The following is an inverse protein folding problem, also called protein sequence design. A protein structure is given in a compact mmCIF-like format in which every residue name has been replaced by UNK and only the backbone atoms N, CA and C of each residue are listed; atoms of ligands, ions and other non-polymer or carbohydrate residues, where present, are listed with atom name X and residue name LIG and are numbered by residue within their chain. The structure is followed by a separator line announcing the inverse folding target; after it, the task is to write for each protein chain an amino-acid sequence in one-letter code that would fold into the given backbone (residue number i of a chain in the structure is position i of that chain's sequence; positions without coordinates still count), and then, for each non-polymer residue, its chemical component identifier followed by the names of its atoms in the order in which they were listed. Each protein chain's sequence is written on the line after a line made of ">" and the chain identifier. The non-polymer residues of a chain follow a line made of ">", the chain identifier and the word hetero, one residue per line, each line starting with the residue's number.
data_IF_315419728426
#
_entry.id   IF_315419728426
#
_cell.length_a   1.000
_cell.length_b   1.000
_cell.length_c   1.000
_cell.angle_alpha   90.00
_cell.angle_beta   90.00
_cell.angle_gamma   90.00
#
_symmetry.space_group_name_H-M   'P 1'
#
loop_
_entity.id
_entity.type
_entity.pdbx_description
1 polymer ?
#
# COMPACT_ATOMS: atom_id res chain seq x y z
N UNK A 1 26.21 7.92 0.07
CA UNK A 1 25.05 8.27 1.49
C UNK A 1 24.13 6.85 1.24
N UNK A 2 24.58 6.14 2.46
CA UNK A 2 23.38 5.22 2.22
C UNK A 2 22.12 5.77 2.57
N UNK A 3 20.94 5.54 1.52
CA UNK A 3 19.52 6.07 1.73
C UNK A 3 19.24 4.92 2.82
N UNK A 4 18.72 5.37 4.10
CA UNK A 4 17.53 4.36 4.25
C UNK A 4 16.27 4.03 3.93
N UNK A 5 16.22 3.28 4.24
CA UNK A 5 14.34 3.11 3.63
C UNK A 5 13.81 3.89 4.00
N UNK A 6 12.60 4.45 3.48
CA UNK A 6 11.52 4.95 3.96
C UNK A 6 10.66 4.34 4.21
N UNK A 7 9.79 5.27 5.26
CA UNK A 7 8.73 4.45 6.66
C UNK A 7 6.85 4.86 5.69
N UNK A 8 6.60 3.92 5.52
CA UNK A 8 5.26 3.84 4.99
C UNK A 8 4.18 3.09 6.37
N UNK A 9 3.45 4.47 6.77
CA UNK A 9 2.64 4.22 8.16
C UNK A 9 1.14 3.66 7.45
N UNK A 10 0.99 2.11 7.49
CA UNK A 10 0.22 1.64 7.31
C UNK A 10 -0.88 1.82 8.74
N UNK A 11 -2.28 2.20 8.14
CA UNK A 11 -3.37 1.83 8.73
C UNK A 11 -4.20 0.44 8.83
N UNK A 12 -4.37 0.27 10.32
CA UNK A 12 -5.77 -0.23 10.31
C UNK A 12 -7.41 0.12 10.12
N UNK A 13 -8.36 0.51 9.11
CA UNK A 13 -9.17 0.90 9.06
C UNK A 13 -10.34 1.42 10.66
N UNK A 14 -10.01 0.81 11.58
CA UNK A 14 -11.27 1.24 12.89
C UNK A 14 -10.25 2.57 13.42
N UNK A 15 -9.90 3.98 12.82
CA UNK A 15 -9.60 5.10 13.39
C UNK A 15 -10.22 6.38 12.60
N UNK A 16 -11.00 5.56 10.94
CA UNK A 16 -11.11 6.88 10.07
C UNK A 16 -10.21 7.73 10.05
N UNK A 17 -10.96 9.25 9.59
CA UNK A 17 -10.03 10.43 9.25
C UNK A 17 -9.45 10.51 10.32
N UNK A 18 -9.26 10.71 11.64
CA UNK A 18 -8.65 10.93 13.26
C UNK A 18 -6.86 9.91 12.80
N UNK A 19 -7.11 8.78 12.43
CA UNK A 19 -6.08 8.23 12.72
C UNK A 19 -5.20 8.28 11.08
N UNK A 20 -5.98 8.68 10.26
CA UNK A 20 -5.26 9.54 9.04
C UNK A 20 -4.19 10.28 9.15
N UNK A 21 -4.77 11.54 10.31
CA UNK A 21 -4.55 12.80 10.59
C UNK A 21 -3.46 12.25 11.09
N UNK A 22 -3.26 11.52 12.53
CA UNK A 22 -2.05 10.86 13.28
C UNK A 22 -1.12 10.44 12.20
N UNK A 23 -1.38 9.21 11.20
CA UNK A 23 -0.63 8.76 9.86
C UNK A 23 0.30 9.97 9.38
N UNK A 24 -0.41 11.03 9.41
CA UNK A 24 -0.38 11.70 8.38
C UNK A 24 1.21 13.22 8.82
N UNK A 25 0.60 12.94 10.07
CA UNK A 25 2.11 13.72 11.58
C UNK A 25 2.71 13.22 11.84
N UNK A 26 2.92 11.82 11.17
CA UNK A 26 3.79 10.99 11.84
C UNK A 26 5.34 10.95 11.54
N UNK A 27 5.55 12.04 10.57
CA UNK A 27 6.85 11.94 10.12
C UNK A 27 7.45 11.18 8.86
N UNK A 28 6.47 9.90 8.96
CA UNK A 28 6.21 8.96 7.42
C UNK A 28 6.51 9.65 6.73
N UNK A 29 7.48 9.15 5.47
CA UNK A 29 7.05 9.53 3.89
C UNK A 29 6.00 9.26 2.98
N UNK A 30 5.26 8.32 3.68
CA UNK A 30 4.36 7.34 2.97
C UNK A 30 3.16 7.28 4.16
N UNK A 31 2.27 7.63 3.31
CA UNK A 31 0.88 6.80 4.16
C UNK A 31 -0.10 6.28 3.82
N UNK A 32 -0.22 4.43 4.01
CA UNK A 32 -0.93 4.12 3.13
C UNK A 32 -2.52 4.18 3.34
N UNK A 33 -3.55 4.06 2.35
CA UNK A 33 -4.77 3.71 2.55
C UNK A 33 -5.68 2.42 1.50
N UNK A 34 -6.06 1.34 1.94
CA UNK A 34 -7.05 1.12 1.15
C UNK A 34 -8.00 1.41 0.32
N UNK A 35 -7.99 1.29 -0.60
CA UNK A 35 -8.99 1.50 -1.75
C UNK A 35 -9.52 0.79 -2.43
N UNK A 36 -11.21 0.81 -2.48
CA UNK A 36 -12.10 0.21 -2.64
C UNK A 36 -13.51 1.34 -3.46
N UNK A 37 -14.37 0.40 -3.97
CA UNK A 37 -15.55 1.20 -4.63
C UNK A 37 -16.47 0.81 -4.25
N UNK A 38 -17.36 1.73 -3.79
CA UNK A 38 -18.98 1.35 -3.24
C UNK A 38 -19.95 1.05 -4.58
N UNK A 39 -21.00 0.10 -4.74
CA UNK A 39 -22.01 -0.03 -5.72
C UNK A 39 -22.63 1.51 -6.37
N UNK A 40 -22.35 2.78 -5.51
CA UNK A 40 -22.94 3.70 -6.49
C UNK A 40 -21.66 4.50 -6.94
N UNK A 41 -20.37 3.67 -7.17
CA UNK A 41 -19.08 4.25 -7.85
C UNK A 41 -18.61 4.99 -6.60
N UNK A 42 -18.81 5.53 -5.70
CA UNK A 42 -17.80 6.06 -4.91
C UNK A 42 -16.16 5.51 -4.48
N UNK A 43 -15.41 5.63 -4.36
CA UNK A 43 -13.75 5.65 -4.04
C UNK A 43 -13.34 5.48 -2.75
N UNK A 44 -13.21 4.89 -1.99
CA UNK A 44 -13.47 4.86 -0.45
C UNK A 44 -12.04 3.97 0.32
N UNK A 45 -12.10 5.02 1.64
CA UNK A 45 -11.04 3.96 2.34
C UNK A 45 -11.48 2.95 3.09
N UNK A 46 -11.36 1.52 2.99
CA UNK A 46 -11.90 0.41 3.07
C UNK A 46 -10.60 -0.97 2.91
N UNK A 47 -10.57 -1.81 3.98
CA UNK A 47 -9.93 -3.04 3.85
C UNK A 47 -10.62 -3.83 2.96
N UNK A 48 -11.77 -4.43 3.97
CA UNK A 48 -12.85 -5.82 3.89
C UNK A 48 -13.34 -5.29 2.43
N UNK A 49 -13.66 -6.28 1.45
CA UNK A 49 -14.63 -6.20 0.73
C UNK A 49 -16.41 -6.45 1.00
N UNK A 50 -16.38 -6.23 2.57
CA UNK A 50 -17.66 -6.43 3.02
C UNK A 50 -17.73 -5.03 3.85
N UNK A 51 -18.73 -5.16 4.56
CA UNK A 51 -19.92 -3.96 5.36
C UNK A 51 -20.59 -4.30 5.86
N UNK A 52 -20.94 -4.67 7.31
CA UNK A 52 -21.93 -5.39 8.31
C UNK A 52 -22.30 -6.51 7.42
N UNK A 53 -21.41 -7.55 6.81
CA UNK A 53 -21.74 -8.73 6.05
C UNK A 53 -22.36 -8.58 4.45
N UNK A 54 -22.28 -7.71 4.33
CA UNK A 54 -22.71 -7.45 2.65
C UNK A 54 -21.67 -7.21 1.43
N UNK A 55 -21.39 -7.25 0.80
CA UNK A 55 -20.55 -7.12 -0.20
C UNK A 55 -20.71 -5.82 -0.57
N UNK A 56 -19.84 -4.39 -0.28
CA UNK A 56 -19.23 -2.95 -0.27
C UNK A 56 -19.79 -2.70 -1.50
N UNK A 57 -18.92 -3.26 -2.84
CA UNK A 57 -19.58 -3.04 -4.10
C UNK A 57 -21.34 -3.11 -4.34
N UNK A 58 -21.78 -3.67 -3.94
CA UNK A 58 -23.21 -3.81 -3.45
C UNK A 58 -24.25 -2.52 -2.80
N UNK A 59 -23.67 -1.49 -2.02
CA UNK A 59 -23.79 -0.58 -1.28
C UNK A 59 -23.53 1.15 -1.83
N UNK A 60 -24.22 1.50 -1.69
CA UNK A 60 -24.12 3.13 -1.72
C UNK A 60 -23.53 3.80 -0.54
N UNK A 61 -22.28 4.34 -0.78
CA UNK A 61 -21.28 4.94 0.20
C UNK A 61 -22.07 5.11 1.99
N UNK A 62 -23.23 6.09 1.44
CA UNK A 62 -23.92 6.21 2.86
C UNK A 62 -24.89 5.29 3.51
N UNK A 63 -24.87 4.15 2.54
CA UNK A 63 -25.65 2.86 3.63
C UNK A 63 -24.33 2.08 4.14
N UNK A 64 -23.09 1.96 3.12
CA UNK A 64 -22.15 1.17 3.81
C UNK A 64 -21.42 1.81 5.30
N UNK A 65 -21.50 3.26 4.68
CA UNK A 65 -21.34 4.11 6.14
C UNK A 65 -22.01 4.12 7.46
N UNK A 66 -23.69 3.81 6.66
CA UNK A 66 -24.38 3.13 8.46
C UNK A 66 -24.10 2.01 8.75
N UNK A 67 -23.60 1.11 8.12
CA UNK A 67 -23.60 -0.18 8.52
C UNK A 67 -21.91 -0.51 8.73
N UNK A 68 -21.10 0.31 9.22
CA UNK A 68 -20.10 0.26 9.71
C UNK A 68 -20.09 0.30 11.18
N UNK A 69 -18.97 -0.34 12.05
CA UNK A 69 -18.82 0.29 13.20
C UNK A 69 -17.95 1.47 13.42
N UNK A 70 -17.19 1.72 11.75
CA UNK A 70 -15.93 2.63 11.91
C UNK A 70 -16.44 3.72 10.70
N UNK A 71 -16.10 5.02 10.71
CA UNK A 71 -16.32 5.73 9.30
C UNK A 71 -15.24 5.10 8.31
N UNK A 72 -16.04 5.53 7.35
CA UNK A 72 -15.62 4.49 5.55
C UNK A 72 -15.29 5.97 4.66
N UNK A 73 -14.37 6.67 5.01
CA UNK A 73 -13.98 7.83 4.31
C UNK A 73 -14.10 8.27 2.59
N UNK A 74 -13.85 8.87 2.35
CA UNK A 74 -13.98 8.90 1.12
C UNK A 74 -11.93 9.55 0.44
N UNK A 75 -11.82 8.69 -0.64
CA UNK A 75 -10.47 8.46 -0.90
C UNK A 75 -9.86 9.92 -0.90
N UNK A 76 -11.03 10.90 -1.99
CA UNK A 76 -10.57 12.30 -2.11
C UNK A 76 -10.41 13.03 -0.69
N UNK A 77 -10.94 12.80 0.46
CA UNK A 77 -10.77 13.29 1.36
C UNK A 77 -9.53 12.66 2.55
N UNK A 78 -9.07 11.50 2.45
CA UNK A 78 -8.14 11.36 2.59
C UNK A 78 -6.77 11.52 1.97
N UNK A 79 -6.54 11.43 1.14
CA UNK A 79 -5.43 11.91 -0.15
C UNK A 79 -5.47 13.89 0.53
N UNK A 80 -7.00 14.94 0.64
CA UNK A 80 -6.38 15.95 1.12
C UNK A 80 -5.76 16.23 2.70
N UNK A 81 -6.10 15.20 3.54
CA UNK A 81 -5.01 14.70 4.57
C UNK A 81 -3.64 14.78 4.76
N UNK A 82 -3.44 13.82 3.56
CA UNK A 82 -1.86 13.60 3.21
C UNK A 82 -1.15 14.79 2.02
N UNK A 83 -1.68 15.44 1.36
CA UNK A 83 -1.56 16.59 0.89
C UNK A 83 -0.43 17.48 1.95
N UNK A 84 0.98 17.92 1.51
CA UNK A 84 1.55 18.08 1.81
C UNK A 84 2.48 18.11 3.20
N UNK A 85 1.89 16.47 3.88
CA UNK A 85 2.89 16.34 4.64
C UNK A 85 3.56 14.79 4.64
N UNK A 86 2.76 14.12 3.58
CA UNK A 86 3.66 12.20 3.19
C UNK A 86 3.02 12.26 2.13
N UNK A 87 4.10 11.22 1.07
CA UNK A 87 3.28 10.47 -0.62
C UNK A 87 2.11 9.81 0.30
N UNK A 88 1.28 9.63 -0.75
CA UNK A 88 0.21 8.34 -1.01
C UNK A 88 0.92 7.24 -0.80
N UNK A 89 0.42 6.34 -0.31
CA UNK A 89 0.84 4.76 -0.88
C UNK A 89 -0.66 3.91 -0.99
N UNK A 90 -1.46 3.73 -1.88
CA UNK A 90 -2.71 3.47 -2.65
C UNK A 90 -2.61 2.00 -2.80
N UNK A 91 -3.35 0.98 -1.74
CA UNK A 91 -3.55 -0.16 -1.88
C UNK A 91 -4.94 -0.31 -2.49
N UNK A 92 -4.59 -0.48 -3.87
CA UNK A 92 -6.24 -0.84 -5.14
C UNK A 92 -6.39 -2.26 -4.24
N UNK A 93 -7.35 -2.24 -3.98
CA UNK A 93 -8.28 -3.62 -4.05
C UNK A 93 -8.78 -4.70 -4.72
N UNK A 94 -9.75 -3.80 -5.82
CA UNK A 94 -9.78 -4.26 -6.98
C UNK A 94 -9.92 -3.91 -8.33
N UNK A 95 -10.46 -3.96 -9.08
CA UNK A 95 -10.57 -3.58 -10.81
C UNK A 95 -11.51 -2.44 -11.04
N UNK A 96 -11.35 -0.95 -11.95
CA UNK A 96 -12.38 -0.31 -13.06
C UNK A 96 -12.28 0.50 -12.00
N UNK A 97 -11.25 1.21 -11.08
CA UNK A 97 -11.26 2.44 -10.67
C UNK A 97 -9.93 2.71 -10.59
N UNK A 98 -8.83 2.19 -12.01
CA UNK A 98 -7.02 2.48 -11.71
C UNK A 98 -7.07 4.04 -12.50
N UNK A 99 -7.99 4.63 -13.53
CA UNK A 99 -7.83 5.59 -14.38
C UNK A 99 -8.49 6.91 -12.98
N UNK A 100 -9.43 6.91 -12.36
CA UNK A 100 -10.40 7.58 -11.15
C UNK A 100 -9.32 7.66 -10.15
N UNK A 101 -8.54 7.08 -9.70
CA UNK A 101 -7.89 6.61 -8.63
C UNK A 101 -6.40 7.68 -8.93
N UNK A 102 -5.90 7.21 -9.97
CA UNK A 102 -4.54 8.10 -10.26
C UNK A 102 -5.07 9.86 -10.22
N UNK A 103 -5.90 9.83 -11.01
CA UNK A 103 -6.29 11.07 -11.29
C UNK A 103 -6.78 12.27 -10.26
N UNK A 104 -7.46 11.47 -9.83
CA UNK A 104 -7.84 12.04 -7.71
C UNK A 104 -6.14 11.85 -7.34
N UNK A 105 -5.50 11.00 -7.01
CA UNK A 105 -3.68 10.98 -6.54
C UNK A 105 -3.23 12.68 -7.10
N UNK A 106 -3.36 12.71 -8.50
CA UNK A 106 -2.33 13.64 -8.97
C UNK A 106 -3.02 14.83 -8.70
N UNK A 107 -3.97 15.20 -8.82
CA UNK A 107 -4.92 16.47 -8.28
C UNK A 107 -4.37 16.85 -6.99
N UNK A 108 -4.31 15.55 -6.17
CA UNK A 108 -4.10 16.08 -5.09
C UNK A 108 -2.77 16.16 -4.42
N UNK A 109 -1.95 15.27 -4.94
CA UNK A 109 -0.61 14.92 -4.28
C UNK A 109 0.56 15.37 -5.55
N UNK A 110 0.25 15.52 -6.62
CA UNK A 110 1.24 15.88 -7.54
C UNK A 110 1.44 14.11 -8.48
N UNK A 111 1.74 14.85 -9.55
CA UNK A 111 2.54 13.27 -10.14
C UNK A 111 3.37 12.15 -9.73
N UNK A 112 4.24 12.15 -8.54
CA UNK A 112 5.35 11.93 -8.16
C UNK A 112 4.84 12.10 -6.45
N UNK A 113 3.99 12.31 -6.09
CA UNK A 113 3.36 12.03 -4.75
C UNK A 113 2.92 10.97 -4.30
N UNK A 114 2.77 9.90 -4.83
CA UNK A 114 2.17 8.86 -4.67
C UNK A 114 2.64 7.24 -5.39
N UNK A 115 2.52 6.39 -4.59
CA UNK A 115 2.58 4.80 -5.00
C UNK A 115 1.33 3.92 -5.33
N UNK A 116 1.11 3.41 -6.42
CA UNK A 116 -0.39 2.64 -6.12
C UNK A 116 0.27 0.86 -5.71
N UNK A 117 -0.04 0.13 -4.72
CA UNK A 117 -0.17 -1.54 -4.95
C UNK A 117 -1.16 -1.80 -4.82
N UNK A 118 -0.98 -2.71 -6.08
CA UNK A 118 -2.30 -3.95 -6.20
C UNK A 118 -1.78 -5.10 -6.29
N UNK A 119 -2.54 -6.01 -6.11
CA UNK A 119 -2.16 -7.74 -6.76
C UNK A 119 -2.58 -8.14 -7.64
N UNK A 120 -3.40 -7.31 -8.64
CA UNK A 120 -3.88 -7.54 -9.66
C UNK A 120 -3.48 -6.72 -11.29
N UNK A 121 -2.67 -8.07 -11.33
CA UNK A 121 -1.62 -8.06 -13.04
C UNK A 121 -2.27 -7.00 -13.82
N UNK A 122 -3.41 -6.92 -14.01
CA UNK A 122 -4.64 -6.35 -14.89
C UNK A 122 -4.68 -4.55 -14.60
N UNK A 123 -4.48 -4.66 -13.88
CA UNK A 123 -4.58 -3.26 -13.18
C UNK A 123 -3.35 -2.52 -12.93
N UNK A 124 -2.17 -3.57 -12.68
CA UNK A 124 -0.89 -2.56 -12.80
C UNK A 124 -0.75 -2.18 -14.88
N UNK A 125 -1.12 -3.66 -15.42
CA UNK A 125 -0.52 -3.37 -16.55
C UNK A 125 -1.64 -2.14 -17.02
N UNK A 126 -2.75 -1.95 -17.00
CA UNK A 126 -3.81 -0.52 -17.08
C UNK A 126 -3.44 0.40 -17.04
N UNK A 127 -2.68 1.14 -15.31
CA UNK A 127 -2.19 1.77 -15.00
C UNK A 127 -0.39 2.12 -15.64
N UNK A 128 -0.30 1.45 -15.74
CA UNK A 128 1.55 1.46 -16.52
C UNK A 128 0.99 1.96 -17.90
N UNK A 129 0.15 1.76 -18.92
CA UNK A 129 -0.22 1.99 -20.21
C UNK A 129 -0.84 3.33 -20.35
N UNK A 130 -2.01 3.49 -19.39
CA UNK A 130 -2.31 4.72 -19.01
C UNK A 130 -1.95 6.03 -18.63
N UNK A 131 -0.89 5.41 -17.69
CA UNK A 131 0.28 6.45 -17.23
C UNK A 131 1.70 5.91 -16.59
N UNK A 132 2.20 6.25 -17.73
CA UNK A 132 3.76 5.16 -17.01
C UNK A 132 4.36 5.82 -16.46
N UNK A 133 4.06 6.86 -16.07
CA UNK A 133 4.67 7.87 -14.98
C UNK A 133 4.86 7.29 -13.54
N UNK A 134 3.29 6.71 -13.33
CA UNK A 134 3.41 6.61 -12.00
C UNK A 134 3.82 5.19 -11.64
N UNK A 135 4.17 5.05 -10.56
CA UNK A 135 4.67 3.98 -9.90
C UNK A 135 4.19 2.87 -9.58
N UNK A 136 3.87 1.81 -10.06
CA UNK A 136 3.43 0.41 -9.50
C UNK A 136 3.80 -0.49 -8.44
N UNK A 137 3.64 -1.02 -8.06
CA UNK A 137 4.55 -2.11 -7.18
C UNK A 137 3.32 -3.34 -7.12
N UNK A 138 3.72 -4.72 -7.11
CA UNK A 138 2.92 -5.88 -7.34
C UNK A 138 3.22 -6.36 -5.89
N UNK A 139 2.02 -6.41 -5.77
CA UNK A 139 1.89 -7.06 -4.13
C UNK A 139 2.09 -8.52 -4.34
N UNK A 140 3.01 -9.00 -3.37
CA UNK A 140 3.35 -10.61 -3.14
C UNK A 140 3.05 -11.05 -1.54
N UNK A 141 2.31 -11.79 -1.22
CA UNK A 141 2.14 -12.54 0.09
C UNK A 141 0.62 -12.65 0.65
N UNK A 142 0.34 -13.81 -0.64
CA UNK A 142 -0.94 -14.34 0.39
C UNK A 142 -1.35 -14.99 1.43
N UNK A 143 -2.37 -15.07 1.80
CA UNK A 143 -2.56 -16.32 2.80
C UNK A 143 -2.12 -18.16 2.58
N UNK A 144 -0.74 -18.30 2.94
CA UNK A 144 -1.21 -19.71 2.88
C UNK A 144 -2.11 -20.91 2.16
N UNK A 145 -3.38 -20.18 2.89
CA UNK A 145 -5.00 -20.94 2.49
C UNK A 145 -5.47 -20.46 0.92
N UNK A 146 -5.20 -19.49 0.60
CA UNK A 146 -5.53 -18.63 -0.87
C UNK A 146 -4.80 -19.63 -1.84
N UNK A 147 -5.12 -20.06 -3.16
CA UNK A 147 -5.13 -20.43 -4.25
C UNK A 147 -4.19 -19.43 -4.64
N UNK A 148 -3.38 -20.69 -4.98
CA UNK A 148 -1.90 -19.91 -5.60
C UNK A 148 -0.79 -19.27 -4.48
N UNK A 149 -0.67 -18.99 -3.51
CA UNK A 149 -0.12 -19.22 -2.26
C UNK A 149 1.60 -19.68 -2.54
N UNK A 150 1.71 -21.02 -3.52
CA UNK A 150 2.83 -21.20 -3.37
C UNK A 150 3.57 -20.16 -4.77
N UNK A 151 2.98 -19.63 -5.57
CA UNK A 151 3.51 -19.14 -6.54
C UNK A 151 4.04 -17.43 -6.00
N UNK A 152 4.03 -17.30 -4.86
CA UNK A 152 4.55 -16.39 -4.22
C UNK A 152 5.86 -16.28 -3.50
N UNK A 153 6.68 -17.75 -3.45
CA UNK A 153 7.90 -18.33 -3.37
C UNK A 153 8.72 -17.96 -4.56
N UNK A 154 8.15 -17.98 -5.69
CA UNK A 154 8.56 -17.33 -7.40
C UNK A 154 8.38 -16.32 -8.22
N UNK A 155 8.14 -15.23 -7.59
CA UNK A 155 7.20 -14.14 -7.75
C UNK A 155 7.85 -13.31 -9.11
N UNK A 156 9.18 -13.35 -9.70
CA UNK A 156 10.01 -12.06 -10.52
C UNK A 156 9.30 -12.94 -12.14
N UNK A 157 8.98 -13.70 -12.48
CA UNK A 157 8.17 -14.19 -14.04
C UNK A 157 6.67 -13.08 -13.79
N UNK A 158 5.84 -13.00 -13.00
CA UNK A 158 4.54 -12.39 -12.41
C UNK A 158 5.00 -11.34 -12.51
N UNK A 159 5.83 -10.65 -11.91
CA UNK A 159 6.44 -9.20 -11.65
C UNK A 159 6.87 -8.45 -12.79
N UNK A 160 7.79 -9.24 -13.51
CA UNK A 160 8.60 -9.07 -14.61
C UNK A 160 7.16 -8.77 -16.35
N UNK A 161 6.19 -9.68 -15.89
CA UNK A 161 4.89 -9.78 -16.72
C UNK A 161 4.17 -8.70 -16.41
N UNK A 162 4.02 -8.20 -14.99
CA UNK A 162 2.63 -7.29 -14.51
C UNK A 162 3.82 -5.70 -15.34
N UNK A 163 4.75 -5.84 -15.38
CA UNK A 163 5.39 -4.37 -15.95
C UNK A 163 5.06 -3.33 -14.50
N UNK A 164 4.83 -4.31 -13.45
CA UNK A 164 5.31 -3.15 -12.22
C UNK A 164 6.86 -2.86 -11.85
N UNK A 165 6.79 -1.34 -11.16
CA UNK A 165 8.42 -0.91 -11.42
C UNK A 165 8.70 -1.50 -9.42
N UNK A 166 8.27 -1.87 -8.81
CA UNK A 166 9.20 -2.70 -7.27
C UNK A 166 8.07 -3.29 -7.05
N UNK A 167 8.10 -4.43 -5.61
CA UNK A 167 7.40 -5.03 -4.89
C UNK A 167 7.06 -4.88 -3.57
N UNK A 168 5.88 -4.79 -3.28
CA UNK A 168 4.90 -5.07 -2.05
C UNK A 168 5.65 -6.44 -1.25
N UNK A 169 6.59 -6.79 -0.84
CA UNK A 169 6.40 -8.08 -0.03
C UNK A 169 6.07 -8.57 1.15
N UNK A 170 5.32 -9.02 1.27
CA UNK A 170 5.22 -9.60 2.89
C UNK A 170 6.59 -9.99 3.68
N UNK A 171 6.85 -9.56 4.56
CA UNK A 171 8.29 -9.55 5.61
C UNK A 171 8.33 -11.20 5.81
N UNK A 172 7.43 -12.02 6.11
CA UNK A 172 7.92 -13.74 6.33
C UNK A 172 8.44 -13.91 4.93
N UNK A 173 7.61 -14.10 3.72
CA UNK A 173 8.53 -14.56 2.62
C UNK A 173 9.43 -13.76 2.15
N UNK A 174 9.78 -12.24 2.49
CA UNK A 174 11.02 -11.66 2.81
C UNK A 174 12.25 -12.47 3.44
N UNK A 175 11.70 -13.56 4.07
CA UNK A 175 13.09 -13.55 5.01
C UNK A 175 13.27 -14.99 4.88
N UNK A 176 12.42 -15.73 3.98
CA UNK A 176 12.59 -17.50 3.46
C UNK A 176 13.39 -16.98 2.27
N UNK A 177 14.00 -15.76 1.56
CA UNK A 177 14.66 -15.86 0.46
C UNK A 177 13.97 -14.96 -0.91
N UNK A 178 13.20 -14.65 -0.73
CA UNK A 178 12.23 -13.61 -2.10
C UNK A 178 12.42 -12.69 -2.14
N UNK A 179 12.82 -12.22 -1.32
CA UNK A 179 13.92 -10.65 -1.25
C UNK A 179 14.72 -10.49 -1.77
N UNK A 180 16.10 -11.36 -2.06
CA UNK A 180 16.81 -12.13 -2.52
C UNK A 180 16.72 -12.52 -4.14
N UNK A 181 15.60 -12.69 -4.40
CA UNK A 181 15.47 -13.56 -5.59
C UNK A 181 14.97 -11.97 -6.65
N UNK A 182 13.96 -11.10 -5.84
CA UNK A 182 13.50 -9.67 -6.62
C UNK A 182 14.92 -9.08 -6.36
N UNK A 183 15.41 -8.53 -5.63
CA UNK A 183 16.38 -7.96 -5.89
C UNK A 183 17.76 -8.22 -6.54
N UNK A 184 18.10 -9.71 -6.81
CA UNK A 184 18.68 -10.55 -7.67
C UNK A 184 17.80 -10.00 -9.65
N UNK A 185 16.72 -9.75 -9.59
CA UNK A 185 16.01 -9.37 -10.37
C UNK A 185 15.80 -7.95 -10.60
N UNK A 186 16.46 -6.91 -9.98
CA UNK A 186 16.73 -5.79 -9.96
C UNK A 186 15.13 -4.83 -9.83
N UNK A 187 14.43 -5.55 -8.78
CA UNK A 187 13.26 -4.66 -8.14
C UNK A 187 13.89 -4.63 -6.64
N UNK A 188 13.41 -3.27 -6.69
CA UNK A 188 12.92 -2.21 -5.18
C UNK A 188 11.60 -3.13 -4.51
N UNK A 189 12.05 -3.11 -3.62
CA UNK A 189 10.93 -3.89 -2.33
C UNK A 189 10.76 -2.65 -1.39
N UNK A 190 9.53 -3.22 -0.85
CA UNK A 190 8.60 -2.74 -0.35
C UNK A 190 8.13 -3.68 1.05
N UNK A 191 8.56 -3.63 1.92
CA UNK A 191 8.35 -4.65 3.14
C UNK A 191 7.03 -4.29 3.75
N UNK A 192 5.89 -5.55 4.22
CA UNK A 192 5.22 -5.47 4.89
C UNK A 192 4.57 -6.56 5.54
N UNK A 193 3.42 -6.28 6.33
CA UNK A 193 3.78 -5.36 7.75
C UNK A 193 4.68 -5.83 8.90
N UNK A 194 5.50 -4.80 8.79
CA UNK A 194 6.65 -5.17 9.88
C UNK A 194 6.10 -3.93 11.32
N UNK A 195 6.17 -4.74 12.35
CA UNK A 195 5.83 -4.58 13.44
C UNK A 195 6.34 -4.90 14.60
N UNK A 196 7.55 -5.87 14.70
CA UNK A 196 8.28 -6.31 15.43
C UNK A 196 9.12 -5.65 15.68
N UNK A 197 10.27 -4.80 16.60
CA UNK A 197 11.48 -3.95 16.75
C UNK A 197 12.38 -4.74 16.10
N UNK A 198 12.84 -5.94 16.33
CA UNK A 198 14.02 -7.15 15.96
C UNK A 198 13.80 -6.94 14.82
N UNK A 199 12.65 -6.74 13.53
CA UNK A 199 12.31 -7.29 12.13
C UNK A 199 12.31 -5.58 11.61
N UNK A 200 11.91 -4.28 12.29
CA UNK A 200 12.15 -2.91 11.94
C UNK A 200 13.53 -2.57 12.02
N UNK A 201 14.34 -3.27 12.42
CA UNK A 201 16.20 -2.58 12.47
C UNK A 201 16.63 -3.73 11.45
N UNK A 202 16.45 -5.46 11.68
CA UNK A 202 16.58 -5.78 10.34
C UNK A 202 16.46 -4.85 8.77
N UNK A 203 15.49 -4.71 8.77
CA UNK A 203 14.64 -4.34 7.01
C UNK A 203 15.19 -2.91 6.85
N UNK A 204 15.45 -1.93 7.61
CA UNK A 204 15.60 -0.56 7.83
C UNK A 204 17.31 -0.53 7.60
N UNK A 205 18.03 -1.55 7.93
CA UNK A 205 19.50 -1.79 7.55
C UNK A 205 19.63 -2.19 6.60
N UNK A 206 18.76 -3.46 5.89
CA UNK A 206 18.91 -3.81 4.63
C UNK A 206 19.13 -2.96 3.09
N UNK A 207 19.82 -2.80 2.49
CA UNK A 207 19.96 -1.90 0.86
C UNK A 207 19.16 -1.90 -0.29
N UNK A 208 18.21 -3.85 -0.25
CA UNK A 208 17.33 -4.01 -0.62
C UNK A 208 16.14 -3.60 -0.40
N UNK A 209 16.04 -2.86 0.33
CA UNK A 209 14.48 -2.20 1.00
C UNK A 209 14.31 -0.58 0.52
N UNK A 210 12.98 -0.80 0.00
CA UNK A 210 12.97 1.09 -0.18
C UNK A 210 12.15 1.28 0.25
N UNK A 211 11.18 0.37 1.01
CA UNK A 211 10.35 1.04 1.60
C UNK A 211 9.44 0.25 3.59
N UNK A 212 9.71 0.49 4.31
CA UNK A 212 9.18 0.49 5.09
C UNK A 212 7.85 0.41 5.63
N UNK A 213 6.92 -0.37 5.82
CA UNK A 213 5.46 -0.57 5.89
C UNK A 213 5.03 -1.03 7.38
N UNK A 214 4.38 -0.13 8.25
CA UNK A 214 3.93 -0.74 9.76
C UNK A 214 3.32 0.34 10.17
N UNK A 215 2.90 -0.28 11.36
CA UNK A 215 1.50 0.03 12.00
C UNK A 215 2.10 1.18 13.16
N UNK A 216 3.28 1.04 13.22
CA UNK A 216 4.20 1.78 14.49
C UNK A 216 5.31 2.63 13.46
N UNK A 217 4.77 3.98 12.83
CA UNK A 217 5.69 4.54 11.89
C UNK A 217 6.79 5.36 12.92
N UNK A 218 6.14 6.25 13.77
CA UNK A 218 7.39 6.65 14.68
C UNK A 218 8.18 6.05 15.17
N UNK A 219 8.08 4.34 16.01
CA UNK A 219 8.69 3.49 16.42
C UNK A 219 9.54 3.49 15.14
N UNK A 220 9.08 3.09 13.86
CA UNK A 220 10.45 2.90 12.70
C UNK A 220 11.61 3.85 12.67
N UNK A 221 11.00 5.06 12.52
CA UNK A 221 11.50 6.74 12.29
C UNK A 221 12.65 6.75 13.29
N UNK A 222 12.50 6.37 14.68
CA UNK A 222 13.14 6.06 15.71
C UNK A 222 14.55 5.36 15.79
N UNK A 223 14.28 4.09 15.24
CA UNK A 223 15.09 3.30 14.91
C UNK A 223 16.42 3.67 13.84
N UNK A 224 15.42 4.19 12.74
CA UNK A 224 15.97 4.53 11.49
C UNK A 224 17.14 5.66 12.21
N UNK A 225 16.55 6.53 13.04
CA UNK A 225 17.69 7.90 13.42
C UNK A 225 18.73 7.52 14.14
N UNK A 226 18.66 6.37 14.79
CA UNK A 226 19.61 5.76 16.19
C UNK A 226 20.51 4.83 15.27
N UNK A 227 20.06 4.10 14.01
CA UNK A 227 21.16 3.88 13.09
C UNK A 227 22.03 4.58 12.05
N UNK A 228 21.94 6.01 12.03
CA UNK A 228 22.28 6.36 11.04
C UNK A 228 23.63 7.30 11.81
#
# INVERSE_FOLDING_TARGET
>A
VATHPAVSAHRRDAAGLTGLHDAARSGAEYVEIDVRRTGDGALVVHHDPTVGGLPLARLAHERAAELADHPIPLVGDALEIIAGRARGHLDLKERGCETELVALAEAALGPDGFVVTTRDVASIRQIKSDFPHVRVAMSVGRSLWELGAHRDFAPVRAIRRSGADLVALNHRLARVGVLAQIARAGFPAMIWTVNAEPQMRRFLADPRVEVLITDHPRRALDLRAASA
#
